data_IF_690336466442
#
_entry.id   IF_690336466442
#
_cell.length_a   1.000
_cell.length_b   1.000
_cell.length_c   1.000
_cell.angle_alpha   90.00
_cell.angle_beta   90.00
_cell.angle_gamma   90.00
#
_symmetry.space_group_name_H-M   'P 1'
#
loop_
_entity.id
_entity.type
_entity.pdbx_description
1 polymer ?
#
# COMPACT_ATOMS: atom_id res chain seq x y z
N UNK A 1 28.24 32.33 -32.20
CA UNK A 1 28.22 31.36 -30.89
C UNK A 1 27.09 30.83 -30.66
N UNK A 2 26.81 29.78 -30.50
CA UNK A 2 25.97 28.96 -30.81
C UNK A 2 26.34 28.17 -29.06
N UNK A 3 25.09 28.52 -28.04
CA UNK A 3 24.60 27.66 -26.63
C UNK A 3 24.78 26.53 -26.63
N UNK A 4 25.43 25.54 -26.50
CA UNK A 4 25.41 24.28 -26.41
C UNK A 4 24.95 24.02 -24.74
N UNK A 5 22.90 23.79 -24.96
CA UNK A 5 22.68 23.25 -23.65
C UNK A 5 23.37 22.27 -22.95
N UNK A 6 24.10 21.68 -21.78
CA UNK A 6 24.12 20.70 -21.06
C UNK A 6 23.13 20.37 -20.36
N UNK A 7 22.54 19.50 -21.04
CA UNK A 7 22.08 18.36 -20.68
C UNK A 7 22.00 18.03 -18.88
N UNK A 8 20.86 17.84 -17.85
CA UNK A 8 21.62 17.63 -16.23
C UNK A 8 21.55 16.13 -16.78
N UNK A 9 22.81 15.93 -16.32
CA UNK A 9 22.63 14.10 -15.83
C UNK A 9 21.90 13.73 -14.85
N UNK A 10 20.64 13.49 -14.85
CA UNK A 10 20.03 12.66 -13.56
C UNK A 10 20.95 11.46 -13.40
N UNK A 11 21.82 11.77 -12.39
CA UNK A 11 22.24 10.61 -11.52
C UNK A 11 21.30 9.88 -11.04
N UNK A 12 20.92 8.78 -11.37
CA UNK A 12 20.26 7.26 -10.73
C UNK A 12 20.72 7.50 -9.37
N UNK A 13 20.22 7.59 -8.30
CA UNK A 13 19.88 7.43 -7.50
C UNK A 13 20.05 5.88 -7.06
N UNK A 14 20.78 4.99 -8.13
CA UNK A 14 21.12 3.60 -8.16
C UNK A 14 21.49 3.46 -7.05
N UNK A 15 20.41 3.01 -5.60
CA UNK A 15 20.89 2.22 -4.69
C UNK A 15 21.43 1.21 -4.82
N UNK A 16 22.77 0.83 -4.58
CA UNK A 16 23.20 0.12 -4.79
C UNK A 16 23.24 -1.28 -4.60
N UNK A 17 22.71 -2.37 -5.56
CA UNK A 17 22.51 -3.84 -5.49
C UNK A 17 23.24 -4.56 -5.33
N UNK A 18 24.58 -4.08 -4.52
CA UNK A 18 25.51 -5.08 -4.19
C UNK A 18 26.16 -5.01 -3.17
N UNK A 19 25.01 -4.64 -2.48
CA UNK A 19 25.30 -5.29 -0.75
C UNK A 19 24.00 -5.79 -0.35
N UNK A 20 24.50 -6.96 0.81
CA UNK A 20 23.38 -8.05 1.14
C UNK A 20 22.77 -8.75 -0.25
N UNK A 21 23.21 -10.42 0.05
CA UNK A 21 22.33 -11.15 -0.49
C UNK A 21 20.91 -10.79 0.32
N UNK A 22 19.32 -10.13 -0.46
CA UNK A 22 18.44 -9.95 -0.02
C UNK A 22 17.93 -11.13 -0.58
N UNK A 23 17.26 -12.04 0.94
CA UNK A 23 16.55 -13.38 0.81
C UNK A 23 15.22 -13.16 0.73
N UNK A 24 14.60 -12.88 -0.37
CA UNK A 24 13.69 -11.99 -1.51
C UNK A 24 13.67 -12.00 -3.09
N UNK A 25 12.27 -11.51 -3.37
CA UNK A 25 12.16 -11.73 -4.78
C UNK A 25 11.86 -10.03 -4.55
N UNK A 26 12.74 -9.06 -4.89
CA UNK A 26 12.00 -7.65 -5.33
C UNK A 26 11.04 -7.43 -6.04
N UNK A 27 9.98 -7.34 -5.76
CA UNK A 27 8.80 -6.91 -6.61
C UNK A 27 8.40 -5.35 -6.65
N UNK A 28 7.95 -5.34 -8.32
CA UNK A 28 7.89 -3.85 -8.41
C UNK A 28 6.43 -3.87 -8.69
N UNK A 29 5.25 -2.54 -8.47
CA UNK A 29 4.37 -3.13 -8.57
C UNK A 29 3.91 -1.44 -9.73
N UNK A 30 3.47 -1.37 -10.80
CA UNK A 30 2.92 -0.04 -11.54
C UNK A 30 1.69 0.70 -11.00
N UNK A 31 1.58 1.52 -10.29
CA UNK A 31 0.17 2.38 -10.33
C UNK A 31 -0.50 2.66 -12.05
N UNK A 32 -1.77 2.77 -11.86
CA UNK A 32 -2.42 2.93 -13.53
C UNK A 32 -2.51 4.35 -13.41
N UNK A 33 -2.34 4.58 -14.77
CA UNK A 33 -1.93 6.44 -14.96
C UNK A 33 -2.61 7.64 -14.32
N UNK A 34 -1.46 7.82 -13.79
CA UNK A 34 -1.51 9.70 -13.12
C UNK A 34 -2.02 9.04 -11.18
N UNK A 35 -1.91 8.03 -10.60
CA UNK A 35 -1.70 7.73 -9.72
C UNK A 35 -0.23 7.12 -9.10
N UNK A 36 0.66 8.04 -7.75
CA UNK A 36 1.84 7.87 -7.27
C UNK A 36 1.65 6.30 -6.22
N UNK A 37 2.58 5.68 -6.23
CA UNK A 37 2.76 4.75 -4.74
C UNK A 37 2.78 5.66 -3.77
N UNK A 38 2.04 5.37 -2.34
CA UNK A 38 2.14 6.23 -1.36
C UNK A 38 2.25 5.58 -0.43
N UNK A 39 4.29 5.40 0.01
CA UNK A 39 4.71 4.78 0.78
C UNK A 39 3.91 4.74 2.59
N UNK A 40 3.02 5.56 2.83
CA UNK A 40 2.30 5.77 3.80
C UNK A 40 1.34 4.45 4.11
N UNK A 41 0.95 4.97 2.81
CA UNK A 41 -0.89 4.11 2.81
C UNK A 41 -0.61 2.59 1.99
N UNK A 42 0.39 2.34 1.85
CA UNK A 42 0.55 0.94 0.80
C UNK A 42 0.02 1.05 -0.07
N UNK A 43 -0.52 2.03 -0.80
CA UNK A 43 -1.62 2.09 -2.00
C UNK A 43 -1.42 2.63 -2.95
N UNK A 44 -1.66 2.81 -4.12
CA UNK A 44 -1.61 4.07 -5.07
C UNK A 44 -2.81 5.09 -4.76
N UNK A 45 -2.36 5.98 -4.55
CA UNK A 45 -3.05 7.42 -4.45
C UNK A 45 -3.14 8.57 -5.61
N UNK A 46 -3.74 9.25 -5.48
CA UNK A 46 -3.50 10.76 -6.32
C UNK A 46 -1.48 11.70 -6.02
N UNK A 47 -1.23 12.08 -7.19
CA UNK A 47 -0.02 12.83 -6.86
C UNK A 47 0.72 13.79 -5.66
N UNK A 48 -0.65 14.47 -5.33
CA UNK A 48 -0.72 15.16 -4.49
C UNK A 48 -0.75 14.71 -2.98
N UNK A 49 -1.27 13.90 -2.70
CA UNK A 49 -1.44 13.11 -1.11
C UNK A 49 -0.02 12.17 -1.09
N UNK A 50 0.93 12.45 -2.18
CA UNK A 50 2.24 11.39 -1.57
C UNK A 50 3.29 12.71 -1.41
N UNK A 51 3.61 12.42 -0.62
CA UNK A 51 5.27 13.06 -0.10
C UNK A 51 6.54 12.24 -0.74
N UNK A 52 6.32 12.63 -1.98
CA UNK A 52 7.48 12.35 -3.20
C UNK A 52 9.14 12.22 -2.30
N UNK A 53 9.49 13.00 -1.46
CA UNK A 53 10.48 13.67 -1.32
C UNK A 53 11.29 12.46 -0.17
N UNK A 54 10.14 12.19 0.53
CA UNK A 54 10.68 11.66 2.18
C UNK A 54 10.08 9.83 1.79
N UNK A 55 9.26 9.08 0.63
CA UNK A 55 8.48 8.01 0.27
C UNK A 55 9.98 7.11 0.93
N UNK A 56 11.12 7.19 0.51
CA UNK A 56 12.12 6.55 0.75
C UNK A 56 12.32 6.10 2.61
N UNK A 57 11.70 6.97 3.45
CA UNK A 57 11.95 7.31 4.82
C UNK A 57 11.03 6.40 5.40
N UNK A 58 9.93 6.20 4.63
CA UNK A 58 8.68 5.66 5.30
C UNK A 58 8.89 4.20 5.13
N UNK A 59 9.54 3.71 4.29
CA UNK A 59 9.39 2.29 3.59
C UNK A 59 9.58 1.16 5.10
N UNK A 60 10.90 1.39 5.98
CA UNK A 60 10.53 0.41 7.11
C UNK A 60 9.72 0.69 8.08
N UNK A 61 8.90 2.04 8.11
CA UNK A 61 8.04 2.14 9.46
C UNK A 61 6.74 1.75 8.92
N UNK A 62 6.33 1.59 7.75
CA UNK A 62 5.21 0.94 7.10
C UNK A 62 4.97 -0.21 6.73
N UNK A 63 6.25 -0.88 5.94
CA UNK A 63 6.71 -2.65 5.97
C UNK A 63 6.55 -3.14 7.43
N UNK A 64 6.90 -2.49 7.88
CA UNK A 64 7.26 -3.04 9.48
C UNK A 64 5.62 -3.52 10.25
N UNK A 65 5.27 -3.13 9.55
CA UNK A 65 3.68 -3.56 10.04
C UNK A 65 2.73 -4.48 9.25
N UNK A 66 3.00 -4.61 8.11
CA UNK A 66 3.00 -5.67 7.19
C UNK A 66 3.15 -7.11 7.93
N UNK A 67 1.70 -7.66 7.76
CA UNK A 67 1.41 -9.00 8.12
C UNK A 67 1.76 -8.71 9.50
N UNK A 68 1.03 -8.10 10.45
CA UNK A 68 0.86 -7.78 11.75
C UNK A 68 -0.36 -7.45 11.94
N UNK A 69 -0.80 -7.27 13.12
CA UNK A 69 -2.30 -7.30 13.77
C UNK A 69 -2.27 -5.55 14.23
N UNK A 70 -1.31 -4.85 13.90
CA UNK A 70 -0.82 -3.47 14.07
C UNK A 70 -1.84 -2.86 13.20
N UNK A 71 -2.31 -1.83 13.57
CA UNK A 71 -2.95 -0.51 12.64
C UNK A 71 -1.54 -0.14 11.69
N UNK A 72 -2.29 0.68 10.47
CA UNK A 72 -0.83 0.81 9.60
C UNK A 72 -0.63 2.49 10.13
N UNK A 73 -1.66 2.84 10.62
CA UNK A 73 -1.55 4.54 10.82
C UNK A 73 -1.44 4.79 12.64
N UNK A 74 -0.64 5.53 13.05
CA UNK A 74 -0.87 5.70 14.52
C UNK A 74 -1.89 6.45 15.46
N UNK A 75 -2.48 6.97 14.82
CA UNK A 75 -3.82 7.17 15.07
C UNK A 75 -4.78 6.84 13.71
N UNK A 76 -5.69 5.20 14.28
CA UNK A 76 -6.30 5.24 12.88
C UNK A 76 -7.09 5.58 13.89
N UNK A 77 -8.59 5.64 12.47
CA UNK A 77 -9.66 5.86 13.41
C UNK A 77 -10.56 5.22 14.10
N UNK A 78 -11.74 5.80 14.87
CA UNK A 78 -12.26 4.75 16.16
C UNK A 78 -13.04 3.50 15.72
N UNK A 79 -13.03 3.62 14.15
CA UNK A 79 -13.83 2.04 13.14
C UNK A 79 -13.14 1.47 13.03
N UNK A 80 -11.78 1.77 13.48
CA UNK A 80 -10.79 0.77 12.10
C UNK A 80 -10.76 -0.72 12.82
N UNK A 81 -11.36 -1.33 11.51
CA UNK A 81 -11.80 -2.60 12.13
C UNK A 81 -9.92 -3.49 11.46
N UNK A 82 -9.84 -4.46 11.88
CA UNK A 82 -8.27 -5.42 11.67
C UNK A 82 -9.14 -6.75 10.61
N UNK A 83 -8.19 -7.23 9.97
CA UNK A 83 -8.43 -8.40 8.88
C UNK A 83 -9.55 -9.46 9.84
N UNK A 84 -9.12 -9.66 10.81
CA UNK A 84 -10.50 -10.92 11.46
C UNK A 84 -11.40 -10.30 11.76
N UNK A 85 -11.62 -9.03 12.36
CA UNK A 85 -12.63 -8.28 12.44
C UNK A 85 -13.25 -8.18 11.35
N UNK A 86 -13.18 -7.66 10.74
CA UNK A 86 -13.53 -7.44 9.07
C UNK A 86 -14.12 -8.98 8.72
N UNK A 87 -13.49 -10.20 8.83
CA UNK A 87 -13.81 -11.36 8.56
C UNK A 87 -14.76 -11.59 9.16
N UNK A 88 -15.12 -11.72 10.41
CA UNK A 88 -16.01 -12.03 11.53
C UNK A 88 -17.40 -11.21 11.42
N UNK A 89 -17.56 -10.32 10.77
CA UNK A 89 -18.14 -9.30 10.62
C UNK A 89 -18.98 -9.54 9.19
N UNK A 90 -18.29 -10.26 7.93
CA UNK A 90 -18.72 -10.46 6.81
C UNK A 90 -19.17 -11.74 7.22
N UNK A 91 -19.17 -13.01 7.93
CA UNK A 91 -19.48 -13.93 8.43
C UNK A 91 -20.64 -13.60 9.08
N UNK A 92 -21.29 -12.96 10.15
CA UNK A 92 -22.14 -12.59 10.99
C UNK A 92 -23.23 -11.78 9.76
N UNK A 93 -22.76 -11.17 8.68
CA UNK A 93 -23.69 -10.74 7.57
C UNK A 93 -23.94 -11.95 7.09
N UNK A 94 -23.28 -12.76 6.42
CA UNK A 94 -23.64 -14.22 5.93
C UNK A 94 -24.61 -14.90 6.43
N UNK A 95 -24.29 -15.12 7.90
CA UNK A 95 -25.51 -15.84 9.02
C UNK A 95 -26.95 -15.33 8.76
N UNK A 96 -26.75 -13.50 8.91
CA UNK A 96 -27.87 -12.87 8.99
C UNK A 96 -28.81 -12.66 7.44
N UNK A 97 -27.79 -13.17 6.91
CA UNK A 97 -28.88 -13.12 5.03
C UNK A 97 -29.34 -14.46 4.80
N UNK A 98 -28.79 -15.47 5.33
CA UNK A 98 -29.10 -17.25 5.29
C UNK A 98 -30.22 -17.43 5.91
N UNK A 99 -31.32 -16.28 6.89
CA UNK A 99 -32.47 -16.40 7.69
C UNK A 99 -33.18 -16.58 6.74
N UNK A 100 -33.39 -15.90 5.41
CA UNK A 100 -34.24 -16.02 4.33
C UNK A 100 -34.10 -16.66 3.01
N UNK A 101 -34.58 -18.27 2.96
CA UNK A 101 -34.69 -18.92 2.46
C UNK A 101 -36.03 -19.09 3.08
N UNK A 102 -37.09 -18.79 2.48
CA UNK A 102 -38.32 -19.28 3.25
C UNK A 102 -38.13 -20.94 2.26
N UNK A 103 -38.91 -21.72 2.66
CA UNK A 103 -39.38 -22.79 2.68
C UNK A 103 -40.64 -22.83 1.58
N UNK A 104 -40.53 -23.08 0.37
CA UNK A 104 -41.62 -23.19 -0.63
C UNK A 104 -41.89 -24.53 -0.82
N UNK A 105 -42.55 -25.02 -0.17
CA UNK A 105 -43.75 -26.46 -0.41
C UNK A 105 -44.32 -26.13 -1.82
N UNK A 106 -44.01 -27.14 -2.41
CA UNK A 106 -45.10 -27.25 -3.44
C UNK A 106 -45.65 -29.12 -3.60
#
# INVERSE_FOLDING_TARGET
>A
MVATASTPTLTPNARSSTDATFIGNMTSYLCVNSIVFNQITLICDAWYNVDCANSAQYETYANSRLYTDLPIFDTPPADYLTLAQRAAQQAAEVQAAGGQQKTQSA
#
